data_IF_568927634960
#
_entry.id   IF_568927634960
#
_cell.length_a   1.000
_cell.length_b   1.000
_cell.length_c   1.000
_cell.angle_alpha   90.00
_cell.angle_beta   90.00
_cell.angle_gamma   90.00
#
_symmetry.space_group_name_H-M   'P 1'
#
loop_
_entity.id
_entity.type
_entity.pdbx_description
1 polymer ?
#
# COMPACT_ATOMS: atom_id res chain seq x y z
N UNK A 1 19.27 1.09 32.57
CA UNK A 1 18.44 1.04 31.30
C UNK A 1 17.61 1.92 30.27
N UNK A 2 18.47 2.08 29.21
CA UNK A 2 18.23 3.39 28.19
C UNK A 2 17.27 3.12 27.32
N UNK A 3 16.16 3.71 27.79
CA UNK A 3 14.74 3.91 26.78
C UNK A 3 15.39 4.51 25.95
N UNK A 4 15.16 3.81 24.76
CA UNK A 4 15.35 4.72 23.29
C UNK A 4 13.78 4.81 22.92
N UNK A 5 13.35 5.65 23.20
CA UNK A 5 12.24 6.28 22.46
C UNK A 5 11.91 5.68 20.53
N UNK A 6 11.06 4.67 20.39
CA UNK A 6 10.88 4.21 19.70
C UNK A 6 10.25 5.34 18.31
N UNK A 7 10.96 5.62 17.35
CA UNK A 7 11.11 6.83 16.56
C UNK A 7 9.41 6.27 15.61
N UNK A 8 8.27 6.90 16.13
CA UNK A 8 6.93 6.65 15.52
C UNK A 8 7.09 6.87 14.12
N UNK A 9 7.11 6.03 12.87
CA UNK A 9 6.79 5.85 11.65
C UNK A 9 5.47 6.81 11.48
N UNK A 10 5.80 8.29 10.93
CA UNK A 10 4.52 8.77 10.95
C UNK A 10 3.47 7.80 9.64
N UNK A 11 4.07 7.21 8.96
CA UNK A 11 3.04 6.96 7.69
C UNK A 11 2.69 5.39 8.20
N UNK A 12 3.55 4.66 9.27
CA UNK A 12 3.28 3.37 9.55
C UNK A 12 2.34 3.24 10.97
N UNK A 13 2.57 4.36 12.10
CA UNK A 13 1.70 4.61 13.19
C UNK A 13 0.53 5.48 13.52
N UNK A 14 0.61 6.14 12.09
CA UNK A 14 -0.55 7.30 12.69
C UNK A 14 -1.72 6.79 11.28
N UNK A 15 -2.51 7.69 11.62
CA UNK A 15 -3.54 7.43 10.77
C UNK A 15 -3.51 7.66 9.13
N UNK A 16 -2.56 8.43 8.94
CA UNK A 16 -2.24 8.89 7.44
C UNK A 16 -1.60 7.77 6.90
N UNK A 17 -1.08 6.74 7.37
CA UNK A 17 -1.19 5.02 6.06
C UNK A 17 -2.41 4.82 5.74
N UNK A 18 -4.10 5.41 6.10
CA UNK A 18 -5.11 5.00 5.24
C UNK A 18 -5.18 5.97 4.05
N UNK A 19 -4.64 7.37 3.70
CA UNK A 19 -4.36 7.80 2.68
C UNK A 19 -3.80 7.03 1.59
N UNK A 20 -3.31 5.57 2.08
CA UNK A 20 -2.69 4.80 1.41
C UNK A 20 -3.91 3.39 0.82
N UNK A 21 -4.64 3.30 1.62
CA UNK A 21 -5.58 2.50 1.34
C UNK A 21 -7.14 3.23 0.49
N UNK A 22 -6.69 4.91 -0.03
CA UNK A 22 -8.37 5.52 -0.55
C UNK A 22 -8.36 4.49 -1.50
N UNK A 23 -7.59 4.21 -2.73
CA UNK A 23 -8.09 3.28 -4.32
C UNK A 23 -8.92 2.55 -3.50
N UNK A 24 -8.80 1.43 -2.42
CA UNK A 24 -9.91 0.47 -2.03
C UNK A 24 -11.08 1.20 -1.40
N UNK A 25 -11.35 2.10 -1.23
CA UNK A 25 -12.44 2.85 -1.20
C UNK A 25 -13.18 3.28 -2.11
N UNK A 26 -12.47 3.81 -3.40
CA UNK A 26 -12.80 4.23 -4.69
C UNK A 26 -13.34 3.13 -5.34
N UNK A 27 -12.52 2.05 -5.47
CA UNK A 27 -13.16 0.95 -5.92
C UNK A 27 -14.17 0.25 -5.71
N UNK A 28 -14.46 0.28 -4.04
CA UNK A 28 -15.75 -0.14 -3.39
C UNK A 28 -17.19 0.41 -3.43
N UNK A 29 -17.00 2.32 -4.22
CA UNK A 29 -17.87 3.18 -4.35
C UNK A 29 -17.94 3.00 -6.33
N UNK A 30 -17.18 2.23 -6.50
CA UNK A 30 -17.72 2.34 -8.20
C UNK A 30 -18.91 2.24 -8.76
N UNK A 31 -19.59 1.50 -8.24
CA UNK A 31 -20.68 1.00 -8.66
C UNK A 31 -21.53 2.33 -8.62
N UNK A 32 -21.75 3.37 -7.64
CA UNK A 32 -22.32 4.20 -6.73
C UNK A 32 -21.46 5.91 -7.72
N UNK A 33 -20.20 6.06 -7.53
CA UNK A 33 -19.52 7.15 -8.23
C UNK A 33 -19.64 7.38 -9.42
N UNK A 34 -19.24 8.51 -10.37
CA UNK A 34 -18.38 8.57 -11.35
C UNK A 34 -16.88 8.27 -11.20
N UNK A 35 -16.59 7.59 -12.60
CA UNK A 35 -14.90 7.01 -12.42
C UNK A 35 -13.88 7.96 -12.35
N UNK A 36 -14.22 9.51 -12.06
CA UNK A 36 -13.30 10.69 -11.84
C UNK A 36 -13.05 10.80 -10.19
N UNK A 37 -13.70 10.06 -9.55
CA UNK A 37 -13.78 9.90 -7.99
C UNK A 37 -12.74 8.63 -7.72
N UNK A 38 -12.91 7.52 -8.45
CA UNK A 38 -11.78 6.58 -8.22
C UNK A 38 -10.84 6.75 -8.70
N UNK A 39 -10.14 7.36 -9.73
CA UNK A 39 -9.30 7.68 -10.22
C UNK A 39 -8.31 8.81 -9.18
N UNK A 40 -9.71 9.81 -8.50
CA UNK A 40 -8.85 10.75 -7.41
C UNK A 40 -8.57 10.16 -6.35
N UNK A 41 -9.54 9.09 -6.08
CA UNK A 41 -8.95 8.46 -4.99
C UNK A 41 -7.31 7.42 -5.06
N UNK A 42 -6.84 6.99 -6.26
CA UNK A 42 -5.55 6.64 -6.61
C UNK A 42 -4.68 7.26 -6.67
N UNK A 43 -4.85 8.66 -7.28
CA UNK A 43 -4.07 10.24 -7.34
C UNK A 43 -3.58 10.29 -5.91
N UNK A 44 -4.55 10.02 -4.63
CA UNK A 44 -4.28 10.61 -3.37
C UNK A 44 -3.71 9.24 -2.54
N UNK A 45 -3.90 8.21 -3.32
CA UNK A 45 -2.87 7.08 -2.90
C UNK A 45 -1.48 6.62 -3.40
N UNK A 46 -1.13 7.43 -4.40
CA UNK A 46 -0.12 7.26 -5.13
C UNK A 46 0.56 8.76 -4.63
N UNK A 47 -0.19 9.94 -4.17
CA UNK A 47 1.03 11.10 -3.89
C UNK A 47 1.00 10.47 -2.54
N UNK A 48 0.63 9.69 -1.58
CA UNK A 48 0.94 9.62 -0.01
C UNK A 48 2.09 8.23 -0.35
N UNK A 49 2.71 7.42 -1.12
CA UNK A 49 3.41 6.63 -1.61
C UNK A 49 4.42 7.52 -1.68
N UNK A 50 4.03 8.18 -3.04
CA UNK A 50 5.31 8.67 -3.21
C UNK A 50 6.24 9.73 -2.25
N UNK A 51 5.24 10.61 -1.11
CA UNK A 51 5.50 11.11 0.27
C UNK A 51 6.38 10.11 0.85
N UNK A 52 6.08 9.33 1.06
CA UNK A 52 6.77 8.41 1.89
C UNK A 52 8.13 7.77 1.64
N UNK A 53 7.79 7.54 0.48
CA UNK A 53 9.37 6.88 -0.38
C UNK A 53 10.40 8.29 -0.53
N UNK A 54 9.84 9.82 -0.37
CA UNK A 54 10.71 10.93 -0.68
C UNK A 54 11.27 10.96 0.90
N UNK A 55 10.17 11.00 1.90
CA UNK A 55 10.74 11.44 3.27
C UNK A 55 11.88 10.03 3.85
N UNK A 56 11.50 8.98 3.32
CA UNK A 56 12.72 7.82 3.42
C UNK A 56 14.07 8.36 3.02
N UNK A 57 13.81 8.32 1.35
CA UNK A 57 15.37 9.30 1.02
C UNK A 57 15.68 9.62 1.24
N UNK A 58 15.29 11.28 1.95
CA UNK A 58 16.22 12.27 2.61
C UNK A 58 16.43 11.80 3.96
N UNK A 59 15.97 10.80 4.88
CA UNK A 59 16.50 10.43 6.16
C UNK A 59 17.67 9.62 6.05
N UNK A 60 17.90 8.48 4.90
CA UNK A 60 18.82 7.92 4.16
C UNK A 60 20.09 8.84 3.68
N UNK A 61 19.64 9.47 3.74
CA UNK A 61 20.36 10.73 2.75
C UNK A 61 21.11 11.51 4.03
N UNK A 62 20.71 12.04 4.79
CA UNK A 62 21.03 12.31 6.28
C UNK A 62 21.63 11.66 6.87
N UNK A 63 22.05 9.98 7.53
CA UNK A 63 22.42 9.47 8.27
C UNK A 63 24.04 9.06 7.24
N UNK A 64 23.82 8.92 6.08
CA UNK A 64 25.03 8.44 4.66
C UNK A 64 25.27 9.46 4.41
N UNK A 65 25.72 10.79 5.26
CA UNK A 65 25.73 11.88 4.56
C UNK A 65 27.71 11.50 4.16
N UNK A 66 28.63 11.09 4.60
CA UNK A 66 29.90 10.60 4.20
C UNK A 66 30.41 9.50 3.77
N UNK A 67 29.28 8.76 3.63
CA UNK A 67 30.10 7.40 3.40
C UNK A 67 30.17 7.00 1.61
N UNK A 68 30.90 6.64 0.89
CA UNK A 68 31.44 6.45 -0.58
C UNK A 68 30.15 5.74 -1.15
N UNK A 69 29.34 5.33 -1.08
CA UNK A 69 28.37 4.45 -1.51
C UNK A 69 26.40 5.17 -0.90
N UNK A 70 26.72 6.61 -1.04
CA UNK A 70 25.45 7.21 -0.25
C UNK A 70 24.37 7.20 -1.12
N UNK A 71 24.68 7.89 -2.98
CA UNK A 71 23.47 7.61 -3.94
C UNK A 71 23.14 6.34 -3.89
N UNK A 72 23.99 5.32 -3.43
CA UNK A 72 23.43 3.59 -3.70
C UNK A 72 22.31 3.36 -2.88
N UNK A 73 22.92 3.69 -1.51
CA UNK A 73 22.11 3.77 -0.68
C UNK A 73 20.54 4.32 -0.18
N UNK A 74 20.60 5.68 -0.56
CA UNK A 74 19.72 6.32 -0.83
C UNK A 74 18.83 5.85 -2.08
N UNK A 75 18.88 5.26 -3.04
CA UNK A 75 18.63 5.08 -4.03
C UNK A 75 18.24 3.72 -3.83
N UNK A 76 18.57 2.63 -3.02
CA UNK A 76 18.28 1.50 -2.64
C UNK A 76 16.70 1.91 -1.61
N UNK A 77 16.80 2.48 -1.03
CA UNK A 77 16.27 3.02 0.18
C UNK A 77 14.77 3.64 0.06
N UNK A 78 14.70 4.40 -1.40
CA UNK A 78 13.51 4.87 -2.03
C UNK A 78 13.14 3.81 -2.94
N UNK A 79 13.56 2.74 -3.45
CA UNK A 79 13.28 2.18 -4.19
C UNK A 79 12.42 0.98 -3.58
N UNK A 80 12.99 0.38 -2.59
CA UNK A 80 12.56 -0.78 -1.49
C UNK A 80 11.23 -0.33 -1.08
N UNK A 81 11.28 1.46 -0.77
CA UNK A 81 10.18 1.54 -0.09
C UNK A 81 8.76 1.93 -1.40
N UNK A 82 9.10 2.71 -2.19
CA UNK A 82 8.19 2.94 -3.18
C UNK A 82 7.79 1.99 -3.85
N UNK A 83 8.71 0.05 -4.15
CA UNK A 83 8.02 -0.81 -4.73
C UNK A 83 7.34 -1.51 -3.64
N UNK A 84 6.95 -1.23 -2.05
CA UNK A 84 6.79 -1.82 -1.43
C UNK A 84 5.60 -1.52 -0.79
N UNK A 85 5.66 0.49 -0.80
CA UNK A 85 4.57 0.63 -0.80
C UNK A 85 3.37 0.84 -1.80
N UNK A 86 3.50 0.91 -3.02
CA UNK A 86 2.71 0.83 -4.22
C UNK A 86 2.34 -1.09 -4.68
N UNK A 87 2.74 -1.83 -3.83
CA UNK A 87 2.14 -2.48 -3.85
C UNK A 87 1.55 -3.21 -2.87
N UNK A 88 2.18 -3.12 -1.79
CA UNK A 88 1.18 -3.32 -0.13
C UNK A 88 0.35 -2.65 0.06
N UNK A 89 -0.13 -1.47 -0.59
CA UNK A 89 -1.14 -0.21 -0.34
C UNK A 89 -1.86 0.18 -1.34
N UNK A 90 -1.68 0.36 -2.83
CA UNK A 90 -2.51 0.50 -3.68
C UNK A 90 -2.88 -1.30 -5.17
N UNK A 91 -1.62 -1.27 -5.27
CA UNK A 91 -1.96 -2.19 -6.47
C UNK A 91 -2.62 -3.48 -5.85
N UNK A 92 -2.05 -4.44 -5.14
CA UNK A 92 -2.51 -5.68 -4.90
C UNK A 92 -4.08 -5.70 -3.99
N UNK A 93 -4.03 -4.62 -3.09
CA UNK A 93 -5.49 -4.38 -2.57
C UNK A 93 -6.41 -3.60 -3.04
N UNK A 94 -5.86 -2.72 -4.14
CA UNK A 94 -6.74 -1.56 -4.94
C UNK A 94 -7.67 -3.07 -6.37
N UNK A 95 -6.98 -3.95 -6.70
CA UNK A 95 -7.33 -4.73 -7.71
C UNK A 95 -7.98 -5.79 -7.02
N UNK A 96 -7.28 -6.35 -5.70
CA UNK A 96 -8.95 -7.74 -5.26
C UNK A 96 -9.78 -6.90 -4.66
N UNK A 97 -9.78 -5.91 -4.65
CA UNK A 97 -11.58 -5.00 -4.05
C UNK A 97 -11.94 -4.73 -5.41
N UNK A 98 -11.62 -4.16 -6.61
CA UNK A 98 -12.00 -4.10 -7.62
C UNK A 98 -13.01 -5.33 -7.97
N UNK A 99 -12.17 -6.47 -8.02
CA UNK A 99 -12.58 -7.74 -8.48
C UNK A 99 -13.61 -8.56 -7.58
N UNK A 100 -13.78 -7.94 -6.42
CA UNK A 100 -14.69 -8.53 -5.28
C UNK A 100 -15.81 -7.98 -5.88
N UNK A 101 -15.94 -6.76 -5.58
CA UNK A 101 -17.42 -5.90 -6.17
C UNK A 101 -17.44 -5.98 -7.45
N UNK A 102 -16.49 -6.00 -8.59
CA UNK A 102 -17.17 -6.71 -9.40
C UNK A 102 -17.60 -8.50 -9.64
N UNK A 103 -17.07 -9.31 -8.98
CA UNK A 103 -17.89 -10.62 -9.27
C UNK A 103 -18.93 -10.49 -8.15
N UNK A 104 -19.42 -9.46 -7.16
CA UNK A 104 -20.65 -9.18 -5.81
C UNK A 104 -21.72 -8.90 -6.96
N UNK A 105 -21.44 -7.78 -7.70
CA UNK A 105 -22.23 -7.20 -8.98
C UNK A 105 -22.48 -8.18 -9.41
N UNK A 106 -21.65 -8.86 -10.55
CA UNK A 106 -22.23 -10.08 -11.32
C UNK A 106 -22.96 -10.99 -10.80
N UNK A 107 -23.03 -11.37 -9.74
CA UNK A 107 -23.08 -12.69 -9.25
C UNK A 107 -24.91 -12.39 -8.66
N UNK A 108 -25.13 -11.06 -8.00
CA UNK A 108 -26.38 -10.46 -7.42
C UNK A 108 -26.62 -9.98 -8.80
N UNK A 109 -26.31 -9.87 -9.96
CA UNK A 109 -27.23 -9.51 -11.12
C UNK A 109 -27.75 -11.24 -11.57
N UNK A 110 -26.85 -12.57 -11.26
CA UNK A 110 -27.40 -13.52 -11.86
C UNK A 110 -28.17 -14.33 -10.68
N UNK A 111 -28.01 -14.79 -9.42
CA UNK A 111 -28.85 -15.19 -8.70
C UNK A 111 -29.71 -14.28 -7.95
N UNK A 112 -29.97 -13.41 -8.00
CA UNK A 112 -31.08 -12.04 -6.94
C UNK A 112 -31.81 -11.48 -8.56
N UNK A 113 -32.95 -11.51 -8.12
CA UNK A 113 -34.04 -10.49 -8.75
C UNK A 113 -33.63 -8.79 -8.18
N UNK A 114 -33.19 -8.60 -7.62
CA UNK A 114 -33.11 -7.32 -6.95
C UNK A 114 -32.87 -5.77 -8.37
N UNK A 115 -33.69 -4.75 -7.32
CA UNK A 115 -33.23 -3.80 -8.54
C UNK A 115 -31.73 -3.29 -8.36
N UNK A 116 -31.28 -2.72 -9.71
CA UNK A 116 -30.09 -2.21 -9.87
C UNK A 116 -29.57 -1.43 -8.78
N UNK A 117 -30.21 -0.46 -7.79
CA UNK A 117 -29.50 0.20 -7.41
C UNK A 117 -29.19 -0.51 -5.80
N UNK A 118 -30.19 -1.32 -5.43
CA UNK A 118 -30.51 -2.20 -4.29
C UNK A 118 -28.99 -3.06 -4.32
N UNK A 119 -28.53 -3.64 -5.51
CA UNK A 119 -27.39 -4.61 -5.95
C UNK A 119 -25.85 -3.84 -5.92
N UNK A 120 -26.10 -2.20 -6.41
CA UNK A 120 -24.84 -1.15 -6.47
C UNK A 120 -24.87 -0.99 -4.76
N UNK A 121 -25.53 -0.86 -4.25
CA UNK A 121 -25.17 -0.63 -2.63
C UNK A 121 -25.10 -1.73 -1.69
N UNK A 122 -25.85 -2.85 -1.96
CA UNK A 122 -24.96 -3.87 -1.57
C UNK A 122 -23.27 -4.48 -2.24
N UNK A 123 -23.51 -4.18 -3.19
CA UNK A 123 -21.95 -4.74 -3.90
C UNK A 123 -20.99 -3.62 -2.84
N UNK A 124 -21.21 -2.28 -2.71
CA UNK A 124 -20.64 -1.17 -1.90
C UNK A 124 -20.15 -1.60 -0.77
N UNK A 125 -21.41 -2.17 0.28
CA UNK A 125 -21.31 -3.13 1.15
C UNK A 125 -20.58 -3.96 1.50
N UNK A 126 -20.15 -4.69 0.44
CA UNK A 126 -19.50 -5.78 0.39
C UNK A 126 -17.84 -5.60 0.30
N UNK A 127 -17.77 -4.49 -0.54
CA UNK A 127 -16.21 -3.91 -0.72
C UNK A 127 -15.98 -3.72 0.36
N UNK A 128 -16.60 -2.78 1.16
CA UNK A 128 -16.29 -2.04 2.49
C UNK A 128 -15.80 -2.75 3.12
N UNK A 129 -16.80 -3.75 3.27
CA UNK A 129 -16.24 -4.78 4.22
C UNK A 129 -15.43 -5.88 4.08
N UNK A 130 -14.61 -6.28 3.39
CA UNK A 130 -13.62 -7.01 3.05
C UNK A 130 -12.12 -6.20 3.08
N UNK A 131 -12.31 -4.68 3.26
CA UNK A 131 -10.80 -4.13 3.37
C UNK A 131 -10.65 -4.41 4.76
N UNK A 132 -10.83 -4.64 5.89
CA UNK A 132 -10.37 -5.14 7.19
C UNK A 132 -9.82 -6.68 6.94
N UNK A 133 -10.39 -7.44 6.09
CA UNK A 133 -9.93 -9.13 6.46
C UNK A 133 -8.56 -8.85 5.35
N UNK A 134 -8.60 -7.95 4.08
CA UNK A 134 -7.40 -7.90 3.30
C UNK A 134 -6.65 -7.45 3.24
N UNK A 135 -6.19 -6.77 4.32
CA UNK A 135 -4.84 -5.49 4.61
C UNK A 135 -3.34 -6.79 5.46
N UNK A 136 -3.78 -7.46 6.36
CA UNK A 136 -3.02 -7.88 7.18
C UNK A 136 -2.66 -9.13 6.12
N UNK A 137 -3.25 -9.86 5.24
CA UNK A 137 -2.62 -10.93 5.00
C UNK A 137 -1.21 -10.31 3.70
N UNK A 138 -1.91 -9.25 2.95
CA UNK A 138 -1.52 -8.85 1.65
C UNK A 138 -0.35 -7.94 2.14
N UNK A 139 0.09 -7.33 3.55
CA UNK A 139 0.95 -6.83 4.33
C UNK A 139 2.37 -8.24 4.34
N UNK A 140 1.74 -9.25 4.80
CA UNK A 140 2.78 -10.46 4.84
C UNK A 140 3.20 -11.04 3.46
N UNK A 141 2.23 -10.97 2.95
CA UNK A 141 2.51 -11.29 0.89
C UNK A 141 3.82 -10.64 0.24
N UNK A 142 3.26 -9.34 0.57
CA UNK A 142 4.69 -8.11 -0.03
C UNK A 142 6.15 -8.60 0.79
N UNK A 143 5.80 -8.45 1.93
CA UNK A 143 6.85 -8.14 2.74
C UNK A 143 7.82 -9.89 2.09
N UNK A 144 7.07 -10.87 1.98
CA UNK A 144 7.72 -12.13 1.54
C UNK A 144 8.35 -12.09 0.31
N UNK A 145 7.48 -11.52 -0.56
CA UNK A 145 7.79 -11.30 -1.99
C UNK A 145 8.67 -10.30 -1.83
N UNK A 146 9.06 -9.42 -1.54
CA UNK A 146 10.48 -8.65 -1.35
C UNK A 146 11.58 -8.98 -0.83
N UNK A 147 11.48 -9.72 0.70
CA UNK A 147 12.39 -10.61 1.15
C UNK A 147 12.82 -11.74 -0.13
N UNK A 148 12.19 -12.22 -0.73
CA UNK A 148 12.26 -13.37 -1.92
C UNK A 148 12.80 -12.79 -3.38
N UNK A 149 13.03 -10.81 -3.53
CA UNK A 149 12.98 -10.83 -4.44
C UNK A 149 13.96 -9.81 -5.03
N UNK A 150 13.65 -8.44 -4.77
CA UNK A 150 14.78 -7.09 -4.31
C UNK A 150 15.55 -7.60 -3.38
N UNK A 151 15.25 -7.88 -2.40
CA UNK A 151 16.14 -7.99 -1.16
C UNK A 151 16.99 -9.02 -1.21
N UNK A 152 17.06 -10.06 -2.03
CA UNK A 152 18.00 -11.42 -2.44
C UNK A 152 19.05 -10.71 -3.11
N UNK A 153 18.97 -9.73 -4.26
CA UNK A 153 19.59 -8.94 -4.62
C UNK A 153 20.68 -8.07 -4.10
N UNK A 154 20.22 -7.44 -3.01
CA UNK A 154 20.77 -6.43 -1.96
C UNK A 154 21.40 -7.15 -1.74
N UNK A 155 20.82 -7.91 -0.76
CA UNK A 155 22.23 -8.53 0.09
C UNK A 155 23.24 -9.59 -0.28
N UNK A 156 23.49 -9.66 -1.55
CA UNK A 156 24.66 -9.82 -2.25
C UNK A 156 25.62 -8.77 -2.40
N UNK A 157 25.21 -7.37 -1.83
CA UNK A 157 26.04 -6.28 -1.69
C UNK A 157 25.90 -5.80 -0.54
N UNK A 158 25.41 -6.33 0.59
CA UNK A 158 25.54 -5.43 1.97
C UNK A 158 25.82 -6.40 3.19
N UNK A 159 26.93 -6.19 4.01
CA UNK A 159 26.99 -6.68 5.43
C UNK A 159 25.87 -7.01 6.57
N UNK A 160 25.91 -7.96 7.09
CA UNK A 160 25.25 -8.28 7.53
C UNK A 160 24.40 -7.71 8.83
N UNK A 161 25.34 -5.85 9.43
CA UNK A 161 24.84 -5.87 10.59
C UNK A 161 24.10 -4.16 10.69
N UNK A 162 23.79 -4.00 9.46
CA UNK A 162 23.21 -2.53 9.43
C UNK A 162 21.68 -2.50 9.96
N UNK A 163 21.68 -1.42 10.67
CA UNK A 163 19.87 -1.60 11.37
C UNK A 163 18.93 -1.59 9.65
N UNK A 164 18.19 -1.75 9.70
CA UNK A 164 17.15 -2.26 8.37
C UNK A 164 16.30 -0.67 8.25
N UNK A 165 16.09 -0.01 7.29
CA UNK A 165 15.29 1.06 7.02
C UNK A 165 14.43 0.23 6.59
N UNK A 166 12.91 0.55 7.44
CA UNK A 166 11.58 0.13 7.80
C UNK A 166 10.91 1.11 7.23
#
# INVERSE_FOLDING_TARGET
MAQHGAERDLYRDTWVRYLGYANEVGESFRALVPKAVVWASYGIATAYVTADAADKGLKAAQVNADGPDRTADITVAVVDTFVWQALASVAIPGFTINRICAASLYLMGRLTRWPLPVRKWATTAVGLSAIPVIITPIDRSVDYLLDSSLRKLYNVHKKPDEPRPV
#
